data_IF_451327623475
#
_entry.id   IF_451327623475
#
_cell.length_a   1.000
_cell.length_b   1.000
_cell.length_c   1.000
_cell.angle_alpha   90.00
_cell.angle_beta   90.00
_cell.angle_gamma   90.00
#
_symmetry.space_group_name_H-M   'P 1'
#
loop_
_entity.id
_entity.type
_entity.pdbx_description
1 polymer ?
#
# COMPACT_ATOMS: atom_id res chain seq x y z
N UNK A 1 9.60 38.35 3.07
CA UNK A 1 9.25 37.60 2.45
C UNK A 1 8.81 37.73 1.22
N UNK A 2 9.00 37.35 0.21
CA UNK A 2 8.50 37.66 -1.28
C UNK A 2 7.61 36.17 -1.64
N UNK A 3 6.33 36.09 -2.06
CA UNK A 3 5.45 35.32 -2.33
C UNK A 3 5.68 34.73 -3.65
N UNK A 4 5.86 33.24 -3.70
CA UNK A 4 5.88 32.33 -4.45
C UNK A 4 4.52 32.39 -5.74
N UNK A 5 5.32 32.73 -7.13
CA UNK A 5 4.62 32.87 -8.25
C UNK A 5 3.40 31.18 -8.08
N UNK A 6 2.65 31.32 -8.76
CA UNK A 6 1.42 29.91 -9.08
C UNK A 6 2.25 28.72 -9.94
N UNK A 7 3.39 29.42 -10.50
CA UNK A 7 4.22 28.43 -11.17
C UNK A 7 4.91 28.18 -10.12
N UNK A 8 5.57 28.67 -9.73
CA UNK A 8 6.60 27.95 -8.76
C UNK A 8 6.23 27.11 -7.35
N UNK A 9 4.84 27.27 -7.74
CA UNK A 9 4.01 26.44 -6.52
C UNK A 9 3.57 25.04 -6.93
N UNK A 10 3.14 25.32 -8.45
CA UNK A 10 2.84 24.06 -9.22
C UNK A 10 4.44 23.54 -9.04
N UNK A 11 5.71 23.44 -9.73
CA UNK A 11 6.50 23.42 -9.79
C UNK A 11 7.01 22.60 -8.62
N UNK A 12 6.69 22.98 -7.62
CA UNK A 12 7.29 22.09 -6.13
C UNK A 12 5.97 21.56 -6.17
N UNK A 13 5.05 21.28 -5.99
CA UNK A 13 4.30 20.46 -5.77
C UNK A 13 4.07 19.42 -7.05
N UNK A 14 4.90 19.20 -8.14
CA UNK A 14 5.09 18.33 -9.29
C UNK A 14 6.74 17.45 -8.47
N UNK A 15 7.23 18.13 -8.12
CA UNK A 15 8.89 17.81 -7.53
C UNK A 15 8.14 16.73 -6.36
N UNK A 16 7.72 17.35 -5.53
CA UNK A 16 7.41 16.69 -4.40
C UNK A 16 6.36 15.13 -4.65
N UNK A 17 5.14 15.22 -5.51
CA UNK A 17 4.66 13.92 -5.72
C UNK A 17 5.08 13.44 -6.24
N UNK A 18 6.65 13.79 -7.26
CA UNK A 18 7.13 12.60 -7.90
C UNK A 18 8.28 12.24 -7.13
N UNK A 19 8.31 12.76 -5.89
CA UNK A 19 9.46 12.33 -4.72
C UNK A 19 8.63 11.13 -4.26
N UNK A 20 7.47 11.63 -3.86
CA UNK A 20 6.85 11.03 -3.19
C UNK A 20 6.04 9.79 -4.32
N UNK A 21 5.99 9.75 -4.86
CA UNK A 21 5.86 8.12 -5.79
C UNK A 21 7.09 7.71 -5.88
N UNK A 22 8.26 8.35 -6.23
CA UNK A 22 9.24 7.49 -6.06
C UNK A 22 9.82 6.41 -5.00
N UNK A 23 9.65 7.53 -3.74
CA UNK A 23 9.60 6.37 -1.80
C UNK A 23 8.48 5.55 -1.97
N UNK A 24 7.44 5.61 -2.58
CA UNK A 24 6.05 4.75 -2.35
C UNK A 24 6.76 3.35 -3.22
N UNK A 25 7.19 3.62 -4.73
CA UNK A 25 8.16 2.40 -5.29
C UNK A 25 9.12 1.66 -4.70
N UNK A 26 9.92 2.38 -4.09
CA UNK A 26 10.86 1.94 -3.23
C UNK A 26 10.81 1.21 -1.93
N UNK A 27 9.46 1.73 -1.44
CA UNK A 27 8.56 0.94 -0.67
C UNK A 27 8.14 -0.57 -0.72
N UNK A 28 7.57 -0.29 -2.13
CA UNK A 28 6.87 -1.52 -2.80
C UNK A 28 7.46 -2.56 -2.96
N UNK A 29 9.05 -2.43 -3.47
CA UNK A 29 10.20 -3.22 -3.65
C UNK A 29 10.75 -3.56 -2.42
N UNK A 30 11.03 -2.84 -1.43
CA UNK A 30 11.13 -3.44 -0.23
C UNK A 30 10.15 -4.84 0.16
N UNK A 31 8.91 -4.29 0.60
CA UNK A 31 7.90 -5.15 0.88
C UNK A 31 7.80 -6.14 0.38
N UNK A 32 8.27 -6.09 -0.82
CA UNK A 32 8.13 -7.37 -2.08
C UNK A 32 9.19 -8.24 -1.64
N UNK A 33 10.24 -7.62 -1.43
CA UNK A 33 11.96 -8.15 -1.52
C UNK A 33 11.06 -8.90 0.25
N UNK A 34 10.80 -8.31 1.25
CA UNK A 34 10.53 -8.86 2.21
C UNK A 34 9.74 -10.46 2.11
N UNK A 35 8.48 -10.03 1.62
CA UNK A 35 7.71 -11.12 1.54
C UNK A 35 8.42 -12.32 0.72
N UNK A 36 8.90 -12.37 0.07
CA UNK A 36 9.89 -13.01 -0.93
C UNK A 36 10.73 -13.87 0.12
N UNK A 37 11.36 -12.86 1.24
CA UNK A 37 12.12 -13.82 2.23
C UNK A 37 11.37 -14.83 3.10
N UNK A 38 10.53 -14.17 3.86
CA UNK A 38 9.93 -14.77 4.63
C UNK A 38 9.24 -16.22 3.86
N UNK A 39 8.68 -16.10 2.24
CA UNK A 39 8.43 -17.48 1.79
C UNK A 39 9.77 -18.10 1.82
N UNK A 40 11.25 -17.58 1.68
CA UNK A 40 12.09 -18.88 1.13
C UNK A 40 12.90 -19.07 2.65
N UNK A 41 12.48 -18.62 3.50
CA UNK A 41 12.72 -19.06 5.14
C UNK A 41 11.39 -19.74 5.44
N UNK A 42 10.80 -19.50 4.72
CA UNK A 42 9.33 -21.02 5.68
C UNK A 42 9.07 -20.02 7.09
N UNK A 43 9.26 -18.92 6.83
CA UNK A 43 8.71 -17.70 8.44
C UNK A 43 7.30 -17.89 8.66
N UNK A 44 6.14 -18.02 7.40
CA UNK A 44 4.89 -18.34 7.92
C UNK A 44 4.57 -19.32 8.70
N UNK A 45 3.65 -19.35 9.46
CA UNK A 45 3.04 -20.38 10.28
C UNK A 45 2.01 -21.05 9.32
N UNK A 46 1.34 -22.07 9.62
CA UNK A 46 -0.21 -22.22 9.23
C UNK A 46 -0.95 -22.18 10.48
N UNK A 47 -2.21 -21.81 10.29
CA UNK A 47 -2.76 -22.13 11.09
C UNK A 47 -2.87 -23.39 12.64
N UNK A 48 -2.85 -24.40 12.15
CA UNK A 48 -2.48 -25.37 13.33
C UNK A 48 -1.42 -24.98 13.76
N UNK A 49 -0.53 -24.76 13.36
CA UNK A 49 1.19 -24.54 14.06
C UNK A 49 0.69 -22.96 14.81
N UNK A 50 -0.17 -21.96 14.53
CA UNK A 50 -0.34 -20.72 15.19
C UNK A 50 -0.81 -21.21 16.31
N UNK A 51 -2.35 -22.02 16.09
CA UNK A 51 -2.95 -22.55 17.48
C UNK A 51 -2.54 -23.49 18.55
N UNK A 52 -1.40 -24.16 17.55
CA UNK A 52 -0.91 -25.31 18.69
C UNK A 52 0.13 -24.35 19.63
N UNK A 53 0.90 -23.18 19.13
CA UNK A 53 1.79 -21.89 19.83
C UNK A 53 2.72 -22.04 19.70
N UNK A 54 3.51 -22.44 18.22
CA UNK A 54 4.31 -22.50 17.77
C UNK A 54 4.69 -20.85 17.70
N UNK A 55 6.11 -20.81 18.10
CA UNK A 55 6.63 -19.68 18.58
C UNK A 55 6.99 -19.18 16.73
N UNK A 56 7.08 -17.20 16.73
CA UNK A 56 7.28 -17.25 15.35
C UNK A 56 8.36 -17.32 15.03
N UNK A 57 8.69 -17.84 13.87
CA UNK A 57 9.97 -18.32 13.37
C UNK A 57 10.90 -16.90 12.81
N UNK A 58 10.29 -15.87 13.20
CA UNK A 58 11.22 -15.17 12.61
C UNK A 58 11.81 -14.35 13.99
N UNK A 59 11.79 -14.56 14.78
CA UNK A 59 12.11 -13.61 16.36
C UNK A 59 12.06 -15.23 17.56
N UNK A 60 11.60 -16.08 17.18
CA UNK A 60 11.61 -17.41 18.30
C UNK A 60 10.53 -16.84 19.19
N UNK A 61 9.78 -15.19 19.39
CA UNK A 61 8.85 -15.13 20.51
C UNK A 61 7.70 -15.68 20.54
N UNK A 62 6.65 -16.45 21.34
CA UNK A 62 5.45 -16.63 21.17
C UNK A 62 4.39 -15.65 20.44
N UNK A 63 3.69 -16.06 19.56
CA UNK A 63 2.84 -15.46 18.47
C UNK A 63 1.77 -14.81 18.64
N UNK A 64 1.46 -15.41 20.55
CA UNK A 64 0.63 -14.81 21.54
C UNK A 64 0.74 -15.36 22.68
N UNK A 65 0.76 -14.43 23.72
CA UNK A 65 0.80 -15.07 24.99
C UNK A 65 -0.25 -15.10 25.97
N UNK A 66 -1.55 -14.89 25.60
CA UNK A 66 -2.98 -14.32 26.15
C UNK A 66 -2.47 -13.86 27.09
N UNK A 67 -1.45 -12.91 27.68
CA UNK A 67 -1.49 -11.86 28.92
C UNK A 67 -3.10 -11.12 28.82
N UNK A 68 -3.07 -10.97 27.66
CA UNK A 68 -4.13 -9.83 27.54
C UNK A 68 -3.58 -8.81 26.52
N UNK A 69 -4.17 -7.41 26.52
CA UNK A 69 -3.24 -6.04 25.93
C UNK A 69 -2.70 -5.41 26.58
N UNK A 70 -1.47 -4.57 26.69
CA UNK A 70 -1.00 -3.88 27.57
C UNK A 70 -2.17 -2.66 27.88
N UNK A 71 -1.98 -2.61 29.46
CA UNK A 71 -2.98 -1.38 29.79
C UNK A 71 -1.96 -0.14 28.83
N UNK A 72 -2.70 1.00 28.55
CA UNK A 72 -2.23 2.56 28.69
C UNK A 72 -1.03 2.93 29.88
N UNK A 73 0.51 3.33 29.39
CA UNK A 73 1.85 3.43 30.08
C UNK A 73 1.43 3.79 31.15
N UNK A 74 0.68 4.89 31.94
CA UNK A 74 0.05 5.99 32.73
C UNK A 74 -0.28 5.06 33.55
N UNK A 75 -0.93 4.09 32.90
CA UNK A 75 -1.47 3.15 33.92
C UNK A 75 -1.45 1.81 34.54
N UNK A 76 0.09 1.14 34.27
CA UNK A 76 0.66 0.42 34.24
C UNK A 76 1.14 0.48 35.85
N UNK A 77 0.78 -1.07 36.45
CA UNK A 77 1.53 -1.27 37.77
C UNK A 77 2.93 -1.22 37.79
N UNK A 78 3.65 -0.87 39.21
CA UNK A 78 5.26 -1.07 38.89
C UNK A 78 5.53 -2.28 38.53
N UNK A 79 4.90 -3.66 38.89
CA UNK A 79 5.13 -4.85 38.12
C UNK A 79 5.13 -4.94 36.78
N UNK A 80 3.69 -4.30 36.26
CA UNK A 80 3.57 -4.22 34.78
C UNK A 80 4.44 -3.45 34.05
N UNK A 81 5.13 -2.48 34.67
CA UNK A 81 6.43 -1.65 33.78
C UNK A 81 7.25 -2.37 33.86
N UNK A 82 7.66 -3.16 34.87
CA UNK A 82 8.84 -4.13 34.81
C UNK A 82 8.71 -4.89 34.16
N UNK A 83 7.74 -5.72 33.47
CA UNK A 83 7.08 -6.76 32.46
C UNK A 83 7.55 -6.12 31.32
N UNK A 84 6.90 -4.49 30.85
CA UNK A 84 6.99 -4.33 30.15
C UNK A 84 8.25 -3.72 29.23
N UNK A 85 9.41 -3.17 29.97
CA UNK A 85 10.70 -3.02 30.15
C UNK A 85 11.10 -4.13 30.19
N UNK A 86 10.95 -5.41 30.72
CA UNK A 86 11.68 -6.70 30.28
C UNK A 86 11.75 -7.21 28.56
N UNK A 87 10.47 -6.61 28.23
CA UNK A 87 9.97 -7.35 26.72
C UNK A 87 10.68 -6.41 25.68
N UNK A 88 10.57 -4.77 26.07
CA UNK A 88 10.99 -3.79 25.40
C UNK A 88 13.01 -4.08 25.07
N UNK A 89 13.48 -4.75 26.26
CA UNK A 89 14.53 -4.68 26.39
C UNK A 89 14.67 -6.14 25.23
N UNK A 90 14.05 -7.44 25.65
CA UNK A 90 14.22 -8.46 24.88
C UNK A 90 13.80 -7.78 23.15
N UNK A 91 12.87 -7.59 22.57
CA UNK A 91 12.69 -6.82 21.83
C UNK A 91 13.85 -6.38 21.22
N UNK A 92 14.91 -5.12 21.55
CA UNK A 92 15.69 -4.38 21.49
C UNK A 92 16.99 -5.57 21.04
N UNK A 93 17.03 -6.22 21.78
CA UNK A 93 18.46 -7.42 21.53
C UNK A 93 17.72 -8.26 20.52
N UNK A 94 16.96 -8.90 20.10
CA UNK A 94 16.48 -9.57 19.20
C UNK A 94 16.24 -8.63 17.79
N UNK A 95 15.78 -7.32 17.83
CA UNK A 95 15.54 -6.35 17.03
C UNK A 95 16.50 -5.31 16.33
N UNK A 96 18.02 -5.28 17.24
CA UNK A 96 18.68 -4.23 17.05
C UNK A 96 18.96 -3.61 15.80
N UNK A 97 19.25 -4.70 14.74
CA UNK A 97 19.49 -4.50 13.37
C UNK A 97 18.38 -4.21 12.31
N UNK A 98 16.84 -4.47 13.20
CA UNK A 98 15.98 -4.44 12.41
C UNK A 98 15.08 -2.94 12.45
N UNK A 99 15.56 -2.14 11.71
CA UNK A 99 14.75 -0.62 11.36
C UNK A 99 13.16 -0.34 11.17
N UNK A 100 12.55 -1.41 11.63
CA UNK A 100 11.10 -1.63 10.88
C UNK A 100 10.18 -1.40 12.21
N UNK A 101 9.09 -1.26 11.79
CA UNK A 101 8.17 -0.79 12.60
C UNK A 101 7.52 -2.18 13.71
N UNK A 102 6.89 -2.06 14.35
CA UNK A 102 6.57 -2.99 15.46
C UNK A 102 4.70 -3.16 14.93
N UNK A 103 4.20 -4.91 15.01
CA UNK A 103 2.98 -4.95 16.16
C UNK A 103 2.91 -6.44 16.91
N UNK A 104 1.66 -6.35 17.28
CA UNK A 104 1.42 -7.01 18.31
C UNK A 104 0.11 -7.78 18.08
N UNK A 105 -0.66 -9.20 18.39
CA UNK A 105 -1.97 -9.77 18.38
C UNK A 105 -2.62 -8.96 19.51
N UNK A 106 -4.02 -8.46 19.14
CA UNK A 106 -4.93 -8.17 20.38
C UNK A 106 -4.78 -9.26 21.11
N UNK A 107 -4.97 -9.30 22.59
CA UNK A 107 -4.90 -10.38 23.81
C UNK A 107 -3.23 -11.01 24.22
N UNK A 108 -2.20 -9.86 23.28
CA UNK A 108 -1.13 -10.33 23.72
C UNK A 108 -0.18 -9.02 24.19
N UNK A 109 0.58 -9.27 24.91
CA UNK A 109 1.98 -8.09 25.12
C UNK A 109 3.15 -8.62 24.39
N UNK A 110 3.41 -9.49 23.80
CA UNK A 110 4.62 -10.13 22.99
C UNK A 110 4.27 -9.00 21.85
N UNK A 111 5.36 -8.22 21.47
CA UNK A 111 5.29 -7.24 20.15
C UNK A 111 6.44 -7.89 18.84
N UNK A 112 5.93 -7.55 18.13
CA UNK A 112 6.69 -8.76 16.52
C UNK A 112 7.06 -7.66 15.89
N UNK A 113 8.32 -7.76 14.98
CA UNK A 113 8.89 -6.96 13.98
C UNK A 113 8.73 -6.90 12.58
N UNK A 114 7.85 -5.92 11.85
CA UNK A 114 7.24 -5.97 10.50
C UNK A 114 8.41 -6.17 9.55
N UNK A 115 9.70 -6.34 10.16
CA UNK A 115 10.90 -7.20 8.84
C UNK A 115 11.04 -8.41 8.76
N UNK A 116 11.26 -8.78 10.11
CA UNK A 116 11.12 -10.12 10.49
C UNK A 116 9.86 -11.45 10.64
N UNK A 117 9.17 -10.74 11.51
CA UNK A 117 8.19 -11.41 12.13
C UNK A 117 6.79 -11.26 11.35
N UNK A 118 6.39 -12.45 9.47
CA UNK A 118 5.01 -12.35 9.10
C UNK A 118 3.44 -12.24 10.24
N UNK A 119 3.18 -11.18 9.69
CA UNK A 119 1.57 -11.77 10.53
C UNK A 119 0.84 -12.68 10.64
N UNK A 120 0.28 -12.89 11.25
CA UNK A 120 -0.29 -13.98 11.81
C UNK A 120 -1.17 -14.51 10.99
N UNK A 121 -1.28 -16.46 10.22
CA UNK A 121 -2.14 -16.77 9.52
C UNK A 121 -3.77 -16.46 9.96
N UNK A 122 -4.68 -16.37 8.52
CA UNK A 122 -6.20 -16.12 8.96
C UNK A 122 -6.59 -17.41 9.80
N UNK A 123 -7.54 -17.48 10.62
CA UNK A 123 -7.98 -19.08 10.81
C UNK A 123 -9.43 -19.20 10.18
N UNK A 124 -9.93 -20.53 10.06
CA UNK A 124 -10.55 -21.17 9.23
C UNK A 124 -12.21 -20.14 9.01
N UNK A 125 -12.64 -20.07 10.38
CA UNK A 125 -13.83 -19.60 10.42
C UNK A 125 -13.84 -17.92 9.25
N UNK A 126 -12.67 -17.59 9.58
CA UNK A 126 -12.69 -15.88 9.28
C UNK A 126 -12.16 -15.88 7.70
N UNK A 127 -11.45 -17.20 7.20
CA UNK A 127 -11.68 -17.59 5.61
C UNK A 127 -12.94 -17.87 5.35
N UNK A 128 -13.72 -18.56 5.80
CA UNK A 128 -15.53 -18.57 5.79
C UNK A 128 -16.03 -17.55 5.64
N UNK A 129 -16.16 -16.39 6.52
CA UNK A 129 -16.81 -15.34 6.38
C UNK A 129 -16.52 -14.53 5.16
N UNK A 130 -15.23 -14.77 5.18
CA UNK A 130 -14.68 -13.69 3.59
C UNK A 130 -15.00 -14.29 2.82
N UNK A 131 -14.72 -15.41 2.59
CA UNK A 131 -15.67 -16.48 1.35
C UNK A 131 -16.97 -15.86 1.15
N UNK A 132 -18.34 -15.86 2.51
CA UNK A 132 -19.13 -15.10 2.25
C UNK A 132 -19.42 -14.00 1.30
N UNK A 133 -18.64 -13.19 2.30
CA UNK A 133 -19.17 -11.88 1.82
C UNK A 133 -18.67 -11.76 -0.25
N UNK A 134 -17.38 -12.72 -0.35
CA UNK A 134 -17.03 -12.35 -2.09
C UNK A 134 -18.08 -13.07 -2.33
N UNK A 135 -18.95 -14.31 -1.92
CA UNK A 135 -20.05 -14.71 -2.85
C UNK A 135 -21.46 -13.84 -2.66
N UNK A 136 -21.54 -13.23 -2.11
CA UNK A 136 -22.82 -12.44 -1.57
C UNK A 136 -22.61 -11.14 -2.41
N UNK A 137 -21.30 -10.75 -3.10
CA UNK A 137 -20.50 -9.45 -3.61
C UNK A 137 -21.57 -9.44 -4.85
N UNK A 138 -22.52 -8.00 -5.15
CA UNK A 138 -22.81 -7.88 -6.69
C UNK A 138 -22.23 -8.80 -8.14
N UNK A 139 -23.09 -8.65 -8.73
CA UNK A 139 -22.77 -9.16 -9.96
C UNK A 139 -21.79 -8.64 -10.67
N UNK A 140 -20.96 -9.43 -11.80
CA UNK A 140 -19.87 -8.19 -12.73
C UNK A 140 -20.83 -7.61 -12.88
N UNK A 141 -21.57 -7.83 -13.71
CA UNK A 141 -22.51 -6.52 -14.74
C UNK A 141 -22.91 -5.49 -13.60
N UNK A 142 -23.32 -5.97 -12.04
CA UNK A 142 -23.87 -4.63 -11.76
C UNK A 142 -22.54 -3.74 -10.93
N UNK A 143 -21.65 -4.44 -10.92
CA UNK A 143 -20.38 -3.73 -10.39
C UNK A 143 -19.59 -3.06 -11.19
N UNK A 144 -20.08 -3.38 -12.59
CA UNK A 144 -19.79 -2.16 -13.89
C UNK A 144 -20.40 -0.68 -13.35
N UNK A 145 -21.93 -0.86 -13.06
CA UNK A 145 -22.62 0.26 -13.06
C UNK A 145 -21.96 1.86 -12.09
N UNK A 146 -21.01 1.07 -11.00
CA UNK A 146 -20.49 1.89 -10.13
C UNK A 146 -19.09 1.78 -10.16
N UNK A 147 -18.42 1.80 -10.98
CA UNK A 147 -17.09 1.47 -11.53
C UNK A 147 -16.93 3.33 -12.52
N UNK A 148 -15.79 3.62 -11.79
CA UNK A 148 -15.22 5.14 -12.88
C UNK A 148 -13.89 4.76 -13.14
N UNK A 149 -12.93 5.18 -14.41
CA UNK A 149 -11.92 5.18 -14.73
C UNK A 149 -10.87 6.68 -14.02
N UNK A 150 -9.79 6.36 -13.91
CA UNK A 150 -9.15 7.16 -13.56
C UNK A 150 -7.61 7.15 -14.65
N UNK A 151 -7.06 8.43 -15.13
CA UNK A 151 -5.49 8.28 -15.35
C UNK A 151 -4.97 8.59 -14.48
N UNK A 152 -3.45 8.05 -14.86
CA UNK A 152 -2.49 7.71 -14.05
C UNK A 152 -1.13 7.94 -14.33
N UNK A 153 -0.36 9.06 -14.06
CA UNK A 153 0.52 9.27 -14.64
C UNK A 153 1.71 8.55 -13.61
N UNK A 154 2.41 7.92 -14.11
CA UNK A 154 3.56 7.26 -13.62
C UNK A 154 5.02 8.00 -13.56
N UNK A 155 5.63 7.72 -12.52
CA UNK A 155 7.03 7.73 -12.44
C UNK A 155 7.93 7.51 -13.60
N UNK A 156 7.74 6.91 -14.83
CA UNK A 156 8.32 6.43 -15.38
C UNK A 156 7.30 7.51 -17.10
N UNK A 157 6.78 7.76 -16.89
CA UNK A 157 5.61 9.27 -17.54
C UNK A 157 5.08 8.65 -18.32
N UNK A 158 4.93 7.17 -18.45
CA UNK A 158 3.67 6.54 -18.91
C UNK A 158 2.42 7.04 -18.48
N UNK A 159 1.62 6.82 -19.40
CA UNK A 159 0.32 7.49 -18.76
C UNK A 159 -0.84 5.48 -18.99
N UNK A 160 -1.90 5.52 -17.83
CA UNK A 160 -2.18 4.20 -17.64
C UNK A 160 -3.49 4.64 -17.03
N UNK A 161 -4.53 3.35 -17.70
CA UNK A 161 -5.74 4.13 -17.02
C UNK A 161 -5.90 2.69 -15.99
N UNK A 162 -6.87 3.10 -14.85
CA UNK A 162 -7.00 2.17 -13.55
C UNK A 162 -8.67 2.37 -12.96
N UNK A 163 -9.18 0.98 -13.48
CA UNK A 163 -10.82 1.34 -13.13
C UNK A 163 -11.23 0.85 -11.82
N UNK A 164 -12.25 1.95 -10.72
CA UNK A 164 -12.17 1.14 -9.73
C UNK A 164 -13.44 1.57 -9.32
N UNK A 165 -14.00 1.12 -8.06
CA UNK A 165 -15.41 1.58 -7.43
C UNK A 165 -15.09 3.09 -7.12
N UNK A 166 -16.62 3.64 -7.25
CA UNK A 166 -16.71 5.25 -7.45
C UNK A 166 -15.81 5.96 -6.29
N UNK A 167 -16.60 4.88 -4.83
CA UNK A 167 -16.33 5.50 -3.57
C UNK A 167 -15.10 5.61 -3.31
N UNK A 168 -14.31 4.59 -3.77
CA UNK A 168 -12.80 5.43 -3.75
C UNK A 168 -12.22 6.56 -4.46
N UNK A 169 -11.66 7.34 -3.47
CA UNK A 169 -11.35 8.60 -3.85
C UNK A 169 -9.76 8.90 -3.69
N UNK A 170 -9.21 7.85 -3.68
CA UNK A 170 -7.80 7.65 -3.76
C UNK A 170 -7.53 6.55 -4.52
N UNK A 171 -6.12 6.49 -4.92
CA UNK A 171 -5.69 5.08 -5.80
C UNK A 171 -4.16 4.97 -5.17
N UNK A 172 -4.22 3.51 -5.30
CA UNK A 172 -3.10 2.82 -4.68
C UNK A 172 -1.45 3.50 -5.61
N UNK A 173 -1.19 4.18 -4.43
CA UNK A 173 0.46 4.67 -4.81
C UNK A 173 1.06 3.59 -5.77
N UNK A 174 1.65 2.43 -5.40
CA UNK A 174 1.51 1.52 -7.07
C UNK A 174 0.79 0.74 -8.00
N UNK A 175 1.12 1.17 -9.12
CA UNK A 175 1.26 -0.08 -9.83
C UNK A 175 1.50 -0.39 -10.38
N UNK A 176 1.09 -1.13 -11.78
CA UNK A 176 1.88 -2.13 -12.36
C UNK A 176 1.74 -1.11 -13.97
N UNK A 177 3.02 -0.88 -14.73
CA UNK A 177 3.28 -0.38 -15.92
C UNK A 177 2.45 -0.95 -16.90
N UNK A 178 2.09 -1.12 -17.88
CA UNK A 178 1.72 -2.02 -18.87
C UNK A 178 2.72 -1.64 -20.11
N UNK A 179 3.37 -0.82 -19.92
CA UNK A 179 4.64 -0.32 -21.16
C UNK A 179 5.72 -1.14 -20.49
N UNK A 180 6.17 -0.71 -19.11
CA UNK A 180 7.31 -0.73 -18.64
C UNK A 180 7.64 -2.56 -18.04
N UNK A 181 6.41 -3.04 -18.05
CA UNK A 181 5.60 -4.08 -17.34
C UNK A 181 6.34 -4.39 -15.68
N UNK A 182 6.74 -3.37 -15.31
CA UNK A 182 7.32 -3.47 -13.66
C UNK A 182 6.06 -2.50 -12.94
N UNK A 183 6.30 -2.76 -11.86
CA UNK A 183 6.16 -1.87 -10.76
C UNK A 183 6.29 -0.41 -10.09
N UNK A 184 5.34 0.76 -10.78
CA UNK A 184 5.60 2.39 -10.69
C UNK A 184 4.62 3.12 -9.94
N UNK A 185 4.92 4.16 -9.54
CA UNK A 185 4.28 4.71 -8.55
C UNK A 185 3.88 5.84 -9.22
N UNK A 186 2.48 6.38 -8.53
CA UNK A 186 1.20 7.28 -9.40
C UNK A 186 1.99 8.58 -8.94
N UNK A 187 2.48 9.50 -9.82
CA UNK A 187 3.04 10.63 -9.78
C UNK A 187 1.53 11.97 -9.84
N UNK A 188 0.72 11.39 -10.54
CA UNK A 188 -0.57 11.76 -11.03
C UNK A 188 -1.75 10.78 -10.73
N UNK A 189 -2.61 11.72 -10.39
CA UNK A 189 -3.95 11.09 -10.85
C UNK A 189 -5.50 11.29 -10.83
N UNK A 190 -6.19 11.53 -12.23
CA UNK A 190 -7.17 12.20 -12.28
C UNK A 190 -8.12 10.80 -12.39
N UNK A 191 -9.34 11.64 -11.78
CA UNK A 191 -11.10 11.13 -12.41
C UNK A 191 -11.60 11.79 -13.37
N UNK A 192 -12.01 10.31 -14.17
CA UNK A 192 -12.14 10.61 -15.52
C UNK A 192 -13.74 10.56 -15.82
N UNK A 193 -14.26 9.94 -14.87
CA UNK A 193 -15.66 9.85 -14.39
C UNK A 193 -16.52 7.70 -14.84
N UNK A 194 -17.63 8.06 -15.39
CA UNK A 194 -18.19 6.20 -15.01
C UNK A 194 -17.08 5.23 -15.88
N UNK A 195 -16.36 4.49 -16.15
CA UNK A 195 -16.04 3.46 -16.56
C UNK A 195 -16.39 2.64 -17.29
N UNK A 196 -17.66 2.72 -17.71
CA UNK A 196 -19.10 2.14 -18.19
C UNK A 196 -20.02 2.99 -18.80
N UNK A 197 -20.27 2.54 -19.79
CA UNK A 197 -21.83 3.05 -20.92
C UNK A 197 -22.72 2.63 -19.99
N UNK A 198 -24.41 3.35 -20.55
CA UNK A 198 -24.72 2.73 -20.09
C UNK A 198 -25.34 1.34 -20.04
N UNK A 199 -24.98 0.78 -21.57
CA UNK A 199 -24.56 -0.36 -22.21
C UNK A 199 -23.72 -1.19 -21.54
N UNK A 200 -22.79 -1.31 -20.86
CA UNK A 200 -21.96 -2.02 -20.28
C UNK A 200 -20.64 -1.88 -21.00
N UNK A 201 -20.29 -1.51 -21.63
CA UNK A 201 -19.55 -1.06 -22.50
C UNK A 201 -18.33 -0.37 -21.71
N UNK A 202 -16.92 -0.84 -21.89
CA UNK A 202 -15.60 0.21 -21.38
C UNK A 202 -15.45 1.62 -22.30
N UNK A 203 -15.34 2.44 -21.78
CA UNK A 203 -15.37 3.55 -22.38
C UNK A 203 -13.67 4.04 -22.53
N UNK A 204 -13.45 4.18 -23.81
CA UNK A 204 -12.32 4.39 -24.24
C UNK A 204 -11.08 5.24 -23.59
N UNK A 205 -9.90 5.67 -22.98
CA UNK A 205 -9.28 6.23 -23.04
C UNK A 205 -9.62 8.20 -24.46
N UNK A 206 -9.51 7.62 -25.52
CA UNK A 206 -9.90 8.61 -26.65
C UNK A 206 -11.53 9.46 -26.65
N UNK A 207 -12.26 8.21 -25.30
CA UNK A 207 -13.45 8.94 -25.07
C UNK A 207 -14.15 10.25 -24.46
N UNK A 208 -12.86 10.44 -23.34
CA UNK A 208 -13.25 11.39 -22.71
C UNK A 208 -12.20 12.58 -23.13
N UNK A 209 -13.08 14.25 -23.01
CA UNK A 209 -12.61 14.82 -23.52
C UNK A 209 -11.18 15.42 -23.09
N UNK A 210 -9.90 15.35 -23.99
CA UNK A 210 -8.66 15.74 -23.71
C UNK A 210 -9.01 17.20 -22.76
N UNK A 211 -8.90 17.14 -21.55
CA UNK A 211 -8.92 17.87 -20.69
C UNK A 211 -7.27 18.83 -20.59
N UNK A 212 -6.96 19.74 -21.08
CA UNK A 212 -5.97 20.27 -22.16
C UNK A 212 -4.91 20.29 -20.73
N UNK A 213 -3.91 19.47 -21.12
CA UNK A 213 -2.32 19.41 -20.89
C UNK A 213 -2.42 20.84 -21.94
N UNK A 214 -1.41 21.83 -21.12
CA UNK A 214 -1.46 23.43 -22.11
C UNK A 214 0.04 22.09 -22.77
N UNK A 215 -0.21 22.31 -24.32
CA UNK A 215 0.14 22.22 -25.61
C UNK A 215 1.38 23.20 -25.59
N UNK A 216 2.70 23.07 -25.00
CA UNK A 216 3.79 23.72 -25.46
C UNK A 216 4.29 23.99 -26.91
N UNK A 217 3.27 24.81 -27.32
CA UNK A 217 3.45 25.68 -28.58
C UNK A 217 5.30 25.45 -29.38
N UNK A 218 5.24 23.97 -29.77
CA UNK A 218 6.53 23.78 -30.90
C UNK A 218 6.56 24.89 -32.01
N UNK A 219 7.33 25.97 -32.54
CA UNK A 219 7.41 27.12 -32.98
C UNK A 219 8.78 26.66 -33.39
N UNK A 220 8.96 25.78 -34.41
CA UNK A 220 10.41 25.52 -35.36
C UNK A 220 10.90 27.08 -35.78
N UNK A 221 12.22 26.32 -35.48
CA UNK A 221 13.11 26.95 -36.02
C UNK A 221 13.04 27.22 -37.50
N UNK A 222 12.93 28.44 -38.53
CA UNK A 222 12.78 27.83 -39.84
C UNK A 222 14.47 28.39 -40.61
N UNK A 223 14.64 27.81 -41.51
CA UNK A 223 15.10 27.36 -42.59
C UNK A 223 16.20 29.01 -42.67
N UNK A 224 17.57 28.99 -42.81
CA UNK A 224 18.56 29.65 -43.39
C UNK A 224 18.12 28.96 -44.74
N UNK A 225 18.25 30.44 -45.80
CA UNK A 225 18.85 30.20 -47.05
C UNK A 225 20.34 30.56 -47.35
N UNK A 226 20.78 30.02 -48.15
CA UNK A 226 22.05 29.53 -49.04
C UNK A 226 23.51 31.05 -48.62
#
# INVERSE_FOLDING_TARGET
MAKLTEEQKAERAAARARREALAAEEKDRQDTVRREAWRRKGTRLSWDEYEAGVPCRGCGEPMCDGLGDWPGLMYLTEEEKRDHEAMEERFRQLHRQCMSGRWSVSGSRVTHCFQCCPPPPLGPALIEELSEIFRSSPSAEDRKKDQDSWELILTCDHVTTLTQHRDHNYVRPVVRCPECQVRRGVVHSKRLGPAYTAEGVEVNRSDFPAGGLLAGDQSAPGSVPA
#
